data_IF_240611891156
#
_entry.id   IF_240611891156
#
_cell.length_a   1.000
_cell.length_b   1.000
_cell.length_c   1.000
_cell.angle_alpha   90.00
_cell.angle_beta   90.00
_cell.angle_gamma   90.00
#
_symmetry.space_group_name_H-M   'P 1'
#
loop_
_entity.id
_entity.type
_entity.pdbx_description
1 polymer ?
#
# COMPACT_ATOMS: atom_id res chain seq x y z
N UNK A 1 16.28 -5.48 -8.57
CA UNK A 1 15.65 -6.43 -7.42
C UNK A 1 14.73 -5.38 -6.27
N UNK A 2 13.43 -4.84 -6.38
CA UNK A 2 12.61 -4.60 -5.23
C UNK A 2 12.68 -5.60 -4.13
N UNK A 3 13.39 -5.53 -3.24
CA UNK A 3 13.65 -6.63 -2.36
C UNK A 3 12.18 -6.32 -1.35
N UNK A 4 11.53 -7.54 -1.13
CA UNK A 4 10.44 -7.38 -0.14
C UNK A 4 10.21 -6.81 0.68
N UNK A 5 11.69 -6.83 1.27
CA UNK A 5 11.79 -5.79 2.67
C UNK A 5 11.47 -4.34 2.39
N UNK A 6 11.83 -3.77 1.33
CA UNK A 6 11.58 -2.23 1.05
C UNK A 6 9.64 -2.19 0.87
N UNK A 7 9.35 -2.79 0.17
CA UNK A 7 7.89 -3.14 0.10
C UNK A 7 7.37 -3.07 1.16
N UNK A 8 7.75 -3.52 1.71
CA UNK A 8 7.48 -4.15 3.78
C UNK A 8 7.21 -2.64 4.29
N UNK A 9 8.26 -2.02 4.16
CA UNK A 9 8.88 -0.94 5.00
C UNK A 9 8.25 0.07 4.72
N UNK A 10 7.51 0.49 2.81
CA UNK A 10 6.89 1.45 2.69
C UNK A 10 5.64 1.21 2.88
N UNK A 11 5.14 -0.66 3.42
CA UNK A 11 3.24 -0.35 3.54
C UNK A 11 3.06 0.03 4.87
N UNK A 12 4.44 -0.52 6.19
CA UNK A 12 4.46 0.12 7.31
C UNK A 12 4.65 1.56 7.92
N UNK A 13 5.47 2.71 6.88
CA UNK A 13 5.07 3.67 6.69
C UNK A 13 3.80 4.69 6.49
N UNK A 14 3.33 3.65 5.32
CA UNK A 14 1.73 4.01 4.39
C UNK A 14 0.59 4.04 5.35
N UNK A 15 0.47 3.25 6.18
CA UNK A 15 -0.48 2.36 7.32
C UNK A 15 0.44 3.62 8.38
N UNK A 16 1.31 3.58 9.17
CA UNK A 16 1.48 4.79 9.98
C UNK A 16 0.90 6.12 9.16
N UNK A 17 0.87 6.26 8.53
CA UNK A 17 0.39 7.86 7.83
C UNK A 17 -0.89 8.08 7.81
N UNK A 18 -1.22 6.60 7.41
CA UNK A 18 -3.00 6.73 7.25
C UNK A 18 -3.31 6.75 8.99
N UNK A 19 -2.92 5.86 9.31
CA UNK A 19 -3.28 6.25 11.23
C UNK A 19 -3.35 7.90 11.93
N UNK A 20 -1.67 8.02 11.45
CA UNK A 20 -1.83 9.92 11.86
C UNK A 20 -2.96 10.74 10.96
N UNK A 21 -2.91 10.26 9.71
CA UNK A 21 -4.10 11.23 8.87
C UNK A 21 -5.60 11.02 9.82
N UNK A 22 -5.67 9.37 10.47
CA UNK A 22 -6.88 9.70 11.03
C UNK A 22 -7.20 10.05 12.65
N UNK A 23 -6.17 10.64 13.06
CA UNK A 23 -5.90 10.99 14.46
C UNK A 23 -6.09 12.31 14.23
N UNK A 24 -5.90 13.03 12.92
CA UNK A 24 -6.45 14.55 12.71
C UNK A 24 -5.08 15.58 12.16
N UNK A 25 -3.78 13.99 11.57
CA UNK A 25 -2.97 14.78 10.81
C UNK A 25 -3.50 15.77 9.59
N UNK A 26 -2.88 16.72 9.64
CA UNK A 26 -3.03 17.86 8.35
C UNK A 26 -2.81 17.24 6.82
N UNK A 27 -1.78 16.46 7.11
CA UNK A 27 -0.46 16.25 6.11
C UNK A 27 0.15 15.36 6.08
N UNK A 28 0.18 13.80 5.52
CA UNK A 28 1.90 13.22 5.49
C UNK A 28 2.60 12.87 4.50
N UNK A 29 3.37 12.77 4.65
CA UNK A 29 4.26 12.92 3.49
C UNK A 29 4.71 11.35 3.24
N UNK A 30 4.11 9.97 1.98
CA UNK A 30 4.95 9.06 1.89
C UNK A 30 5.83 8.95 0.83
N UNK A 31 6.68 8.02 1.25
CA UNK A 31 7.73 8.15 -0.02
C UNK A 31 7.52 6.85 -0.61
N UNK A 32 6.89 7.22 -2.40
CA UNK A 32 6.67 6.49 -3.03
C UNK A 32 7.98 6.21 -3.96
N UNK A 33 8.97 5.27 -3.23
CA UNK A 33 10.44 5.09 -4.04
C UNK A 33 10.25 4.56 -4.88
N UNK A 34 10.89 5.42 -5.94
CA UNK A 34 11.02 5.37 -7.39
C UNK A 34 10.48 6.69 -8.19
N UNK A 35 9.32 7.13 -7.52
CA UNK A 35 8.98 8.56 -8.41
C UNK A 35 9.39 9.75 -7.26
N UNK A 36 9.45 9.71 -5.96
CA UNK A 36 9.46 10.67 -4.87
C UNK A 36 8.36 10.84 -4.12
N UNK A 37 8.41 11.44 -2.69
CA UNK A 37 7.42 11.53 -2.01
C UNK A 37 6.47 12.39 -2.27
N UNK A 38 5.23 11.60 -1.79
CA UNK A 38 3.70 12.10 -2.11
C UNK A 38 3.43 12.74 -0.98
N UNK A 39 2.68 13.79 -0.67
CA UNK A 39 1.77 14.34 0.08
C UNK A 39 0.52 14.29 0.43
N UNK A 40 0.22 13.11 1.18
CA UNK A 40 -1.32 12.96 1.09
C UNK A 40 -2.19 13.51 2.37
N UNK A 41 -3.09 14.37 1.94
CA UNK A 41 -4.01 14.69 3.06
C UNK A 41 -4.91 14.33 3.17
N UNK A 42 -5.78 14.75 4.53
CA UNK A 42 -6.73 14.35 4.92
C UNK A 42 -8.15 13.49 3.62
N UNK A 43 -8.25 14.43 2.74
CA UNK A 43 -9.01 14.40 1.98
C UNK A 43 -8.57 13.57 0.44
N UNK A 44 -6.98 13.17 0.94
CA UNK A 44 -6.80 12.28 -0.14
C UNK A 44 -6.60 10.73 0.53
N UNK A 45 -7.31 10.21 1.78
CA UNK A 45 -7.31 8.87 2.39
C UNK A 45 -7.88 7.89 1.38
N UNK A 46 -8.70 8.07 0.64
CA UNK A 46 -9.00 7.18 -0.21
C UNK A 46 -7.81 6.69 -0.70
N UNK A 47 -6.97 7.59 -1.57
CA UNK A 47 -6.46 7.48 -2.43
C UNK A 47 -5.17 6.34 -1.44
N UNK A 48 -4.74 6.71 -0.38
CA UNK A 48 -3.60 6.64 0.08
C UNK A 48 -4.00 4.87 0.35
N UNK A 49 -5.74 4.23 0.66
CA UNK A 49 -6.08 3.20 1.33
C UNK A 49 -6.28 2.50 -0.21
N UNK A 50 -5.86 3.16 -0.86
CA UNK A 50 -6.10 1.78 -2.25
C UNK A 50 -4.48 2.00 -2.99
N UNK A 51 -3.31 2.97 -2.69
CA UNK A 51 -2.49 2.47 -2.29
C UNK A 51 -1.33 1.51 -1.50
N UNK A 52 -1.97 1.53 -0.19
CA UNK A 52 -1.57 0.54 0.81
C UNK A 52 -2.18 -0.52 0.00
N UNK A 53 -3.55 -0.78 -0.26
CA UNK A 53 -3.91 -2.09 -1.10
C UNK A 53 -3.07 -2.78 -2.13
N UNK A 54 -2.67 -1.85 -3.02
CA UNK A 54 -1.57 -2.17 -4.19
C UNK A 54 -0.97 -2.19 -3.84
N UNK A 55 0.25 -1.85 -2.80
CA UNK A 55 1.42 -2.83 -1.76
C UNK A 55 1.20 -3.79 -1.28
N UNK A 56 0.40 -3.83 -0.90
CA UNK A 56 -0.03 -5.61 -0.45
C UNK A 56 -0.29 -6.50 -1.73
N UNK A 57 -0.97 -6.01 -2.59
CA UNK A 57 -0.99 -7.14 -3.77
C UNK A 57 0.13 -7.16 -4.47
N UNK A 58 0.94 -6.26 -4.52
CA UNK A 58 2.33 -6.18 -4.94
C UNK A 58 3.46 -6.96 -4.45
N UNK A 59 2.99 -6.64 -2.82
CA UNK A 59 3.85 -7.86 -1.77
C UNK A 59 3.52 -8.87 -2.28
N UNK A 60 2.31 -9.17 -2.07
CA UNK A 60 1.71 -10.76 -2.35
C UNK A 60 2.15 -11.65 -3.76
N UNK A 61 2.43 -10.54 -4.69
CA UNK A 61 2.68 -10.98 -6.78
C UNK A 61 4.19 -11.32 -6.03
N UNK A 62 4.98 -10.53 -5.66
CA UNK A 62 6.47 -10.78 -5.21
C UNK A 62 6.99 -11.60 -4.24
N UNK A 63 6.14 -12.16 -3.30
CA UNK A 63 6.48 -13.45 -2.21
C UNK A 63 5.62 -14.48 -3.16
N UNK A 64 4.87 -14.62 -4.41
CA UNK A 64 4.79 -15.96 -4.73
C UNK A 64 3.12 -16.39 -4.21
N UNK A 65 2.57 -15.56 -3.45
CA UNK A 65 1.59 -16.00 -2.97
C UNK A 65 0.25 -15.31 -3.65
N UNK A 66 0.05 -15.45 -5.00
CA UNK A 66 -0.84 -15.09 -5.70
C UNK A 66 -1.65 -16.85 -5.66
N UNK A 67 -2.95 -16.46 -4.53
CA UNK A 67 -3.66 -17.33 -4.56
C UNK A 67 -4.35 -17.42 -5.81
N UNK A 68 -4.28 -18.60 -6.43
CA UNK A 68 -5.19 -18.88 -7.05
C UNK A 68 -6.50 -19.67 -6.82
N UNK A 69 -7.40 -18.72 -6.28
CA UNK A 69 -8.60 -19.31 -5.79
C UNK A 69 -9.19 -20.66 -6.79
N UNK A 70 -9.58 -21.35 -6.70
CA UNK A 70 -10.00 -22.28 -7.81
C UNK A 70 -11.33 -22.10 -7.91
N UNK A 71 -11.36 -22.26 -9.38
CA UNK A 71 -12.09 -21.29 -10.33
C UNK A 71 -13.01 -22.75 -10.02
N UNK A 72 -14.00 -22.55 -9.46
CA UNK A 72 -15.33 -23.90 -9.70
C UNK A 72 -16.21 -23.07 -11.11
N UNK A 73 -15.86 -23.37 -12.20
CA UNK A 73 -16.75 -24.01 -13.08
C UNK A 73 -18.18 -24.22 -13.44
N UNK A 74 -19.39 -24.28 -12.58
CA UNK A 74 -20.33 -25.00 -12.99
C UNK A 74 -20.91 -24.55 -14.03
N UNK A 75 -20.88 -26.11 -14.44
CA UNK A 75 -21.78 -26.27 -16.57
C UNK A 75 -23.30 -26.78 -15.93
#
# INVERSE_FOLDING_TARGET
MTDLTTLQARLAAAEEAYHQLLIGAQAVNVNIGGYGSTTYASVDMSKLKAYIDHLKAEINKVSGNARRGIIKVAF
#
